data_IF_076543183271
#
_entry.id   IF_076543183271
#
_cell.length_a   1.000
_cell.length_b   1.000
_cell.length_c   1.000
_cell.angle_alpha   90.00
_cell.angle_beta   90.00
_cell.angle_gamma   90.00
#
_symmetry.space_group_name_H-M   'P 1'
#
loop_
_entity.id
_entity.type
_entity.pdbx_description
1 polymer ?
#
# COMPACT_ATOMS: atom_id res chain seq x y z
N UNK A 1 -21.19 3.42 -28.42
CA UNK A 1 -21.48 3.07 -27.22
C UNK A 1 -20.23 3.77 -26.61
N UNK A 2 -20.31 4.66 -25.46
CA UNK A 2 -18.95 5.23 -24.60
C UNK A 2 -19.60 4.53 -23.49
N UNK A 3 -18.25 4.38 -22.47
CA UNK A 3 -17.91 4.08 -21.61
C UNK A 3 -17.13 4.69 -20.52
N UNK A 4 -17.34 4.95 -19.07
CA UNK A 4 -16.71 5.74 -18.18
C UNK A 4 -16.53 4.64 -17.20
N UNK A 5 -14.77 4.48 -16.90
CA UNK A 5 -14.80 3.27 -16.46
C UNK A 5 -13.53 4.35 -15.10
N UNK A 6 -14.39 3.98 -13.87
CA UNK A 6 -13.75 4.82 -12.94
C UNK A 6 -12.57 3.55 -11.66
N UNK A 7 -11.62 3.48 -11.85
CA UNK A 7 -10.79 2.33 -11.36
C UNK A 7 -9.29 2.80 -10.52
N UNK A 8 -8.46 2.40 -9.73
CA UNK A 8 -7.76 2.55 -9.43
C UNK A 8 -6.88 1.20 -9.82
N UNK A 9 -6.98 0.46 -10.60
CA UNK A 9 -6.26 -0.66 -10.90
C UNK A 9 -6.05 -0.13 -12.69
N UNK A 10 -4.33 -0.14 -12.38
CA UNK A 10 -3.34 -0.11 -13.64
C UNK A 10 -3.77 -1.33 -14.82
N UNK A 11 -3.42 -2.31 -14.17
CA UNK A 11 -3.93 -3.54 -15.16
C UNK A 11 -5.57 -3.43 -15.77
N UNK A 12 -6.66 -3.40 -14.48
CA UNK A 12 -7.67 -2.93 -15.29
C UNK A 12 -7.58 -2.37 -16.64
N UNK A 13 -7.69 -0.78 -16.40
CA UNK A 13 -6.95 -0.22 -17.74
C UNK A 13 -6.43 -0.25 -18.64
N UNK A 14 -5.42 -1.20 -18.33
CA UNK A 14 -4.80 -1.63 -19.33
C UNK A 14 -5.40 -2.50 -20.20
N UNK A 15 -6.25 -3.27 -19.98
CA UNK A 15 -7.41 -3.85 -20.84
C UNK A 15 -8.32 -3.55 -21.50
N UNK A 16 -8.85 -2.44 -20.46
CA UNK A 16 -10.09 -2.13 -21.08
C UNK A 16 -10.33 -0.88 -21.50
N UNK A 17 -9.19 0.15 -21.51
CA UNK A 17 -9.14 1.34 -21.97
C UNK A 17 -8.90 1.90 -22.85
N UNK A 18 -9.72 2.66 -24.16
CA UNK A 18 -9.05 3.27 -25.16
C UNK A 18 -8.69 4.65 -24.88
N UNK A 19 -8.47 5.48 -23.69
CA UNK A 19 -8.24 6.61 -23.25
C UNK A 19 -8.28 6.64 -21.63
N UNK A 20 -7.23 7.50 -21.02
CA UNK A 20 -6.91 7.26 -19.69
C UNK A 20 -7.08 8.61 -19.48
N UNK A 21 -7.22 9.14 -18.13
CA UNK A 21 -7.39 9.99 -17.23
C UNK A 21 -6.94 10.01 -16.19
N UNK A 22 -6.01 10.62 -15.36
CA UNK A 22 -5.67 10.70 -14.86
C UNK A 22 -5.64 11.36 -13.40
N UNK A 23 -6.54 11.46 -12.71
CA UNK A 23 -6.88 12.54 -11.35
C UNK A 23 -6.34 12.45 -10.41
N UNK A 24 -5.79 14.00 -9.76
CA UNK A 24 -4.99 13.94 -8.37
C UNK A 24 -5.61 14.99 -7.78
N UNK A 25 -6.06 14.90 -6.55
CA UNK A 25 -6.96 15.80 -5.37
C UNK A 25 -7.76 16.87 -6.10
N UNK A 26 -8.42 15.85 -7.47
CA UNK A 26 -10.06 16.37 -8.21
C UNK A 26 -9.73 17.26 -9.29
N UNK A 27 -8.20 17.04 -9.62
CA UNK A 27 -8.11 17.67 -11.06
C UNK A 27 -7.22 16.45 -11.98
N UNK A 28 -7.81 16.28 -13.31
CA UNK A 28 -7.13 15.67 -14.48
C UNK A 28 -5.59 16.44 -14.67
N UNK A 29 -4.75 15.77 -14.38
CA UNK A 29 -2.98 16.11 -14.46
C UNK A 29 -2.84 15.07 -15.47
N UNK A 30 -3.67 14.25 -16.25
CA UNK A 30 -3.01 14.19 -17.46
C UNK A 30 -4.43 13.26 -18.03
N UNK A 31 -4.02 13.09 -19.58
CA UNK A 31 -4.69 12.72 -20.19
C UNK A 31 -4.55 12.05 -21.62
N UNK A 32 -4.44 10.75 -21.79
CA UNK A 32 -3.95 10.73 -22.53
C UNK A 32 -4.82 9.35 -23.92
N UNK A 33 -4.53 8.77 -24.66
CA UNK A 33 -4.11 7.97 -25.48
C UNK A 33 -3.95 6.46 -24.53
N UNK A 34 -4.04 5.13 -24.63
CA UNK A 34 -3.93 4.13 -23.34
C UNK A 34 -2.25 3.32 -23.87
N UNK A 35 -2.29 3.46 -25.06
CA UNK A 35 -0.83 3.19 -25.83
C UNK A 35 0.38 3.87 -25.17
N UNK A 36 -0.22 5.81 -25.71
CA UNK A 36 0.67 6.81 -24.94
C UNK A 36 1.29 6.70 -23.16
N UNK A 37 -0.12 6.43 -22.82
CA UNK A 37 0.17 6.62 -21.09
C UNK A 37 0.96 5.39 -20.51
N UNK A 38 0.76 4.17 -21.60
CA UNK A 38 1.70 3.38 -20.49
C UNK A 38 3.03 3.35 -21.54
N UNK A 39 2.86 3.60 -22.09
CA UNK A 39 4.82 4.06 -23.17
C UNK A 39 5.44 4.88 -22.59
N UNK A 40 4.87 6.35 -22.38
CA UNK A 40 5.56 7.61 -21.60
C UNK A 40 5.28 8.24 -21.07
N UNK A 41 4.24 7.95 -19.96
CA UNK A 41 3.66 9.17 -19.18
C UNK A 41 4.20 10.43 -18.77
N UNK A 42 3.30 10.88 -18.59
CA UNK A 42 3.96 12.45 -19.10
C UNK A 42 4.50 13.00 -17.60
N UNK A 43 3.22 12.88 -17.06
CA UNK A 43 3.16 13.68 -15.49
C UNK A 43 4.27 13.15 -14.49
N UNK A 44 5.13 13.79 -13.50
CA UNK A 44 5.74 12.73 -12.41
C UNK A 44 5.01 11.84 -11.40
N UNK A 45 3.64 12.46 -11.47
CA UNK A 45 2.23 11.42 -10.39
C UNK A 45 2.19 9.98 -11.31
N UNK A 46 2.21 10.60 -12.11
CA UNK A 46 1.80 9.18 -13.40
C UNK A 46 3.06 8.42 -13.38
N UNK A 47 3.76 8.82 -13.08
CA UNK A 47 5.43 8.07 -13.56
C UNK A 47 5.67 7.30 -12.11
N UNK A 48 5.39 7.97 -11.22
CA UNK A 48 5.75 7.19 -9.87
C UNK A 48 4.71 6.48 -9.43
N UNK A 49 3.45 6.56 -10.10
CA UNK A 49 2.19 5.85 -10.21
C UNK A 49 2.95 4.55 -11.09
N UNK A 50 3.53 3.57 -11.86
CA UNK A 50 4.11 2.96 -12.67
C UNK A 50 5.43 2.19 -12.04
N UNK A 51 6.09 3.25 -11.19
CA UNK A 51 7.73 2.94 -10.61
C UNK A 51 7.23 2.04 -9.09
N UNK A 52 5.92 2.35 -8.35
CA UNK A 52 5.12 1.70 -7.74
C UNK A 52 4.71 0.51 -7.85
N UNK A 53 4.67 -0.01 -9.24
CA UNK A 53 4.32 -1.27 -9.51
C UNK A 53 4.56 -2.24 -9.06
N UNK A 54 4.15 -3.51 -8.69
CA UNK A 54 5.59 -4.60 -7.96
C UNK A 54 5.66 -5.32 -9.71
N UNK A 55 6.80 -5.40 -9.95
CA UNK A 55 7.27 -5.86 -11.57
C UNK A 55 7.17 -7.71 -10.80
N UNK A 56 6.99 -8.68 -12.42
CA UNK A 56 7.12 -9.82 -12.63
C UNK A 56 8.50 -10.51 -11.87
N UNK A 57 9.00 -10.94 -11.25
CA UNK A 57 10.28 -11.26 -10.43
C UNK A 57 11.19 -10.36 -9.59
N UNK A 58 10.30 -9.23 -9.35
CA UNK A 58 11.46 -8.13 -8.17
C UNK A 58 10.78 -8.64 -7.03
N UNK A 59 11.97 -9.18 -6.73
CA UNK A 59 12.44 -8.77 -5.02
C UNK A 59 13.34 -7.92 -4.81
N UNK A 60 12.02 -6.98 -3.69
CA UNK A 60 13.25 -5.42 -3.46
C UNK A 60 12.32 -4.29 -3.18
N UNK A 61 12.74 -3.33 -2.82
CA UNK A 61 12.25 -1.91 -2.56
C UNK A 61 11.35 -1.66 -3.47
N UNK A 62 10.01 -1.07 -3.39
CA UNK A 62 8.98 -0.94 -4.49
C UNK A 62 9.24 1.01 -4.11
N UNK A 63 9.35 1.78 -5.35
CA UNK A 63 9.14 2.81 -4.85
C UNK A 63 7.60 3.57 -4.56
N UNK A 64 7.87 4.24 -3.33
CA UNK A 64 6.80 4.80 -2.34
C UNK A 64 6.59 6.63 -2.95
N UNK A 65 5.79 6.81 -3.13
CA UNK A 65 5.03 7.96 -3.34
C UNK A 65 5.16 8.98 -2.01
N UNK A 66 6.23 9.43 -1.39
CA UNK A 66 6.48 10.29 -0.60
C UNK A 66 4.97 10.92 0.02
N UNK A 67 5.24 11.26 1.27
CA UNK A 67 4.10 12.78 1.53
C UNK A 67 3.21 12.23 1.59
N UNK A 68 1.71 13.14 2.46
CA UNK A 68 0.52 13.07 2.42
C UNK A 68 -0.35 13.58 1.15
N UNK A 69 -1.78 12.78 0.99
CA UNK A 69 -2.17 13.55 0.02
C UNK A 69 -3.11 14.87 0.79
N UNK A 70 -3.12 15.77 0.11
CA UNK A 70 -3.82 16.93 0.71
C UNK A 70 -5.24 16.64 0.88
N UNK A 71 -5.69 17.42 1.70
CA UNK A 71 -7.15 17.50 2.20
C UNK A 71 -7.95 17.57 1.23
N UNK A 72 -9.15 16.93 1.14
CA UNK A 72 -9.90 17.49 -0.30
C UNK A 72 -10.55 18.65 0.04
N UNK A 73 -10.31 19.35 0.73
CA UNK A 73 -10.84 21.18 1.15
C UNK A 73 -9.93 22.07 0.97
N UNK A 74 -8.73 21.76 0.72
CA UNK A 74 -7.30 22.78 0.05
C UNK A 74 -7.59 23.42 -1.07
N UNK A 75 -7.65 24.47 -0.91
CA UNK A 75 -7.61 25.80 -2.29
C UNK A 75 -6.52 25.61 -2.78
N UNK A 76 -6.63 25.54 -3.97
CA UNK A 76 -5.14 25.37 -4.60
C UNK A 76 -4.96 26.10 -6.23
N UNK A 77 -3.79 27.50 -5.32
CA UNK A 77 -3.32 28.26 -6.43
C UNK A 77 -2.07 27.90 -7.53
N UNK A 78 -1.49 26.78 -6.99
CA UNK A 78 -0.40 26.07 -7.16
C UNK A 78 -0.50 24.76 -7.57
N UNK A 79 0.42 23.62 -8.14
CA UNK A 79 0.83 22.78 -8.58
C UNK A 79 0.07 21.81 -7.65
N UNK A 80 -0.99 21.25 -7.92
CA UNK A 80 -1.92 20.35 -6.92
C UNK A 80 -0.77 19.05 -5.93
N UNK A 81 0.67 18.74 -6.97
CA UNK A 81 1.37 17.50 -6.67
C UNK A 81 2.85 17.82 -6.10
N UNK A 82 2.79 19.54 -5.81
CA UNK A 82 4.36 19.93 -5.71
C UNK A 82 4.91 19.31 -4.15
N UNK A 83 4.09 19.19 -3.43
CA UNK A 83 5.10 18.54 -2.46
C UNK A 83 5.19 17.14 -2.12
N UNK A 84 4.94 16.34 -3.28
CA UNK A 84 5.09 15.22 -3.43
C UNK A 84 5.61 14.59 -4.70
N UNK A 85 5.89 15.87 -5.47
CA UNK A 85 6.65 15.73 -7.05
C UNK A 85 8.32 15.99 -6.71
N UNK A 86 9.63 15.36 -6.88
CA UNK A 86 10.57 14.44 -7.02
C UNK A 86 11.38 15.73 -7.55
N UNK A 87 10.39 16.85 -8.60
CA UNK A 87 11.22 17.45 -9.78
C UNK A 87 10.45 19.11 -9.39
N UNK A 88 9.94 19.46 -7.90
CA UNK A 88 9.24 20.73 -7.74
C UNK A 88 10.30 21.88 -8.19
N UNK A 89 10.10 23.02 -8.41
CA UNK A 89 10.34 23.80 -8.40
C UNK A 89 9.83 25.01 -7.93
N UNK A 90 10.21 26.45 -7.76
CA UNK A 90 9.54 27.47 -7.53
C UNK A 90 8.38 27.35 -7.58
N UNK A 91 8.26 28.09 -9.12
CA UNK A 91 6.95 27.68 -10.17
C UNK A 91 5.46 27.01 -9.39
N UNK A 92 6.18 25.50 -9.25
CA UNK A 92 5.11 24.80 -8.65
C UNK A 92 4.55 25.04 -7.86
N UNK A 93 4.71 26.04 -7.01
CA UNK A 93 4.56 26.29 -5.37
C UNK A 93 3.60 27.29 -5.15
N UNK A 94 3.92 28.50 -6.71
CA UNK A 94 2.59 29.51 -6.17
C UNK A 94 1.79 29.66 -7.52
N UNK A 95 2.07 29.00 -8.46
CA UNK A 95 1.29 28.93 -10.02
C UNK A 95 0.71 27.39 -10.24
N UNK A 96 -0.83 27.49 -10.31
CA UNK A 96 -1.32 25.78 -10.84
C UNK A 96 -0.75 25.92 -12.46
N UNK A 97 -0.57 24.70 -12.26
CA UNK A 97 0.18 24.43 -14.13
C UNK A 97 -0.97 24.32 -15.27
N UNK A 98 -1.49 25.04 -16.32
CA UNK A 98 -1.97 24.71 -17.35
C UNK A 98 -2.19 23.69 -17.88
N UNK A 99 -3.25 23.26 -18.94
CA UNK A 99 -3.45 22.05 -19.26
C UNK A 99 -2.62 22.16 -21.25
N UNK A 100 -1.36 21.38 -20.89
CA UNK A 100 -0.67 21.41 -22.14
C UNK A 100 -0.69 20.09 -23.20
N UNK A 101 -0.63 20.68 -23.97
CA UNK A 101 -0.16 19.24 -25.09
C UNK A 101 0.94 18.77 -25.46
N UNK A 102 1.99 18.49 -24.68
CA UNK A 102 3.31 18.34 -25.05
C UNK A 102 3.71 17.64 -26.23
N UNK A 103 3.19 16.46 -26.25
CA UNK A 103 2.84 15.45 -27.54
C UNK A 103 1.83 15.30 -27.97
N UNK A 104 1.30 15.28 -29.36
CA UNK A 104 -0.14 15.49 -30.04
C UNK A 104 -0.96 13.84 -29.30
N UNK A 105 -1.93 14.10 -28.71
CA UNK A 105 -2.75 13.63 -28.11
C UNK A 105 -2.57 13.07 -26.86
N UNK A 106 -1.52 13.69 -26.37
CA UNK A 106 -1.21 13.42 -24.48
C UNK A 106 -1.42 15.33 -23.69
N UNK A 107 -2.31 15.14 -23.30
CA UNK A 107 -2.43 16.42 -22.41
C UNK A 107 -2.31 16.19 -21.19
N UNK A 108 -0.92 17.18 -20.50
CA UNK A 108 -0.53 17.42 -18.75
C UNK A 108 -1.25 18.61 -18.41
N UNK A 109 -0.76 18.53 -16.96
CA UNK A 109 -0.67 19.74 -16.42
C UNK A 109 -0.02 19.77 -15.51
N UNK A 110 1.74 20.04 -16.01
CA UNK A 110 2.70 20.15 -15.18
C UNK A 110 3.50 21.27 -16.33
N UNK A 111 4.23 21.99 -15.39
CA UNK A 111 5.32 23.03 -15.80
C UNK A 111 6.75 22.65 -16.54
N UNK A 112 6.52 21.94 -16.12
CA UNK A 112 8.26 20.81 -16.76
C UNK A 112 8.13 20.33 -18.15
N UNK A 113 6.70 20.29 -18.57
CA UNK A 113 6.44 20.08 -20.20
C UNK A 113 5.76 21.38 -20.64
N UNK A 114 6.42 22.85 -20.47
CA UNK A 114 6.27 23.72 -21.01
C UNK A 114 7.74 23.77 -22.19
N UNK A 115 7.64 24.41 -23.09
CA UNK A 115 8.87 24.69 -23.77
C UNK A 115 9.73 25.57 -23.36
N UNK A 116 9.39 26.45 -22.86
CA UNK A 116 10.97 27.61 -22.02
C UNK A 116 11.24 27.68 -20.69
N UNK A 117 10.17 26.22 -19.97
CA UNK A 117 10.63 25.96 -18.78
C UNK A 117 11.59 25.57 -18.76
N UNK A 118 13.28 26.24 -18.69
CA UNK A 118 14.65 25.45 -18.37
C UNK A 118 14.73 25.10 -16.66
N UNK A 119 14.32 23.91 -16.58
CA UNK A 119 14.53 23.40 -15.19
C UNK A 119 15.66 24.25 -13.96
N UNK A 120 15.42 25.15 -13.25
CA UNK A 120 16.47 25.62 -12.37
C UNK A 120 16.45 24.69 -11.54
N UNK A 121 17.65 23.76 -11.66
CA UNK A 121 17.85 22.61 -10.74
C UNK A 121 18.30 23.30 -9.53
N UNK A 122 17.74 23.53 -8.86
CA UNK A 122 17.55 23.37 -7.13
C UNK A 122 17.14 21.54 -7.11
N UNK A 123 18.26 21.22 -8.13
CA UNK A 123 18.06 19.37 -7.06
C UNK A 123 17.58 19.24 -6.46
N UNK A 124 16.02 18.92 -6.18
CA UNK A 124 15.77 18.81 -4.17
C UNK A 124 16.84 18.06 -4.17
N UNK A 125 17.98 18.36 -3.08
CA UNK A 125 18.67 17.97 -2.30
C UNK A 125 18.31 16.60 -2.21
N UNK A 126 18.93 15.32 -2.63
CA UNK A 126 18.85 13.96 -2.01
C UNK A 126 18.72 14.33 -0.88
N UNK A 127 17.15 13.79 0.33
CA UNK A 127 16.66 12.92 0.64
C UNK A 127 16.39 11.87 -0.04
N UNK A 128 17.42 10.97 -0.86
CA UNK A 128 18.07 10.19 -0.19
C UNK A 128 18.32 10.20 1.35
N UNK A 129 17.15 9.93 1.94
CA UNK A 129 16.73 9.50 3.00
C UNK A 129 16.55 7.91 1.76
N UNK A 130 17.81 7.53 1.96
CA UNK A 130 17.93 5.91 2.17
C UNK A 130 17.51 5.80 3.56
N UNK A 131 16.32 4.95 3.70
CA UNK A 131 16.04 4.81 4.62
C UNK A 131 16.69 3.61 5.19
N UNK A 132 17.91 4.64 6.52
CA UNK A 132 19.25 3.76 6.36
C UNK A 132 18.83 2.15 6.45
N UNK A 133 19.95 1.80 5.20
CA UNK A 133 20.32 0.43 4.91
C UNK A 133 20.13 -0.37 6.16
N UNK A 134 19.64 -1.39 6.38
CA UNK A 134 20.11 -2.62 7.47
C UNK A 134 20.18 -2.23 8.81
N UNK A 135 19.57 -1.00 9.63
CA UNK A 135 20.20 -0.72 11.16
C UNK A 135 18.88 -0.63 11.75
N UNK A 136 17.79 -0.87 11.35
CA UNK A 136 16.73 -1.44 12.45
C UNK A 136 16.63 -2.64 12.59
N UNK A 137 16.46 -2.98 13.81
CA UNK A 137 16.48 -4.07 15.04
C UNK A 137 14.92 -4.85 14.23
N UNK A 138 15.11 -6.09 14.12
CA UNK A 138 14.54 -7.16 13.47
C UNK A 138 12.92 -6.75 14.77
N UNK A 139 11.95 -6.09 14.02
CA UNK A 139 10.94 -5.60 14.98
C UNK A 139 10.23 -7.44 14.67
N UNK A 140 9.64 -8.18 13.59
CA UNK A 140 9.09 -9.01 13.45
C UNK A 140 9.74 -9.92 13.09
N UNK A 141 10.22 -11.49 13.10
CA UNK A 141 10.90 -12.53 12.40
C UNK A 141 9.86 -13.70 12.10
N UNK A 142 9.59 -14.42 11.52
CA UNK A 142 8.83 -15.29 10.99
C UNK A 142 9.88 -16.48 10.07
N UNK A 143 10.05 -17.96 10.97
CA UNK A 143 10.63 -18.89 10.33
C UNK A 143 10.27 -19.95 9.85
N UNK A 144 10.11 -20.55 9.19
CA UNK A 144 9.23 -21.82 8.20
C UNK A 144 7.91 -21.66 9.15
N UNK A 145 7.37 -21.16 8.78
CA UNK A 145 5.74 -21.00 9.43
C UNK A 145 5.10 -21.48 8.15
N UNK A 146 4.20 -22.56 8.97
CA UNK A 146 3.32 -23.79 8.65
C UNK A 146 1.28 -22.72 8.76
N UNK A 147 0.81 -23.14 8.01
CA UNK A 147 -1.02 -22.94 8.55
C UNK A 147 -1.25 -24.03 7.92
N UNK A 148 -1.80 -25.11 7.87
CA UNK A 148 -2.34 -26.17 7.33
C UNK A 148 -3.58 -26.34 7.79
N UNK A 149 -4.77 -26.78 7.05
CA UNK A 149 -6.24 -26.58 7.41
C UNK A 149 -6.49 -27.92 7.48
N UNK A 150 -6.95 -28.92 8.46
CA UNK A 150 -7.62 -30.20 8.04
C UNK A 150 -8.50 -30.19 6.93
N UNK A 151 -8.63 -31.14 6.11
CA UNK A 151 -9.98 -32.07 5.42
C UNK A 151 -10.73 -33.00 5.88
N UNK A 152 -11.83 -32.97 6.43
CA UNK A 152 -12.72 -34.01 7.53
C UNK A 152 -13.85 -34.54 6.32
N UNK A 153 -13.79 -35.70 6.19
CA UNK A 153 -14.47 -36.23 5.53
C UNK A 153 -15.28 -37.40 6.24
N UNK A 154 -16.28 -37.98 5.51
CA UNK A 154 -17.23 -38.85 5.96
C UNK A 154 -17.94 -38.74 7.21
N UNK A 155 -18.79 -39.48 7.66
CA UNK A 155 -19.91 -39.24 9.04
C UNK A 155 -19.27 -38.88 10.46
N UNK A 156 -17.31 -39.62 10.52
CA UNK A 156 -17.05 -39.10 11.88
C UNK A 156 -16.13 -37.88 11.29
N UNK A 157 -16.09 -36.94 10.49
CA UNK A 157 -15.26 -36.32 10.53
C UNK A 157 -13.75 -36.21 10.63
N UNK A 158 -13.17 -37.70 10.37
CA UNK A 158 -11.76 -38.16 10.26
C UNK A 158 -11.26 -37.47 8.98
N UNK A 159 -9.72 -36.74 9.95
CA UNK A 159 -9.14 -35.71 8.77
C UNK A 159 -7.97 -36.80 7.68
N UNK A 160 -8.53 -36.62 6.51
CA UNK A 160 -8.36 -37.05 5.67
C UNK A 160 -6.95 -36.76 4.46
N UNK A 161 -6.44 -35.58 4.85
CA UNK A 161 -5.82 -34.80 4.56
C UNK A 161 -5.48 -33.33 4.84
N UNK A 162 -4.81 -32.21 4.18
CA UNK A 162 -4.44 -31.09 5.05
C UNK A 162 -4.89 -29.92 3.51
N UNK A 163 -5.36 -28.68 3.82
CA UNK A 163 -5.23 -27.52 2.66
C UNK A 163 -3.99 -27.00 3.15
N UNK A 164 -2.92 -26.88 2.36
CA UNK A 164 -1.27 -26.30 2.84
C UNK A 164 -1.14 -24.58 2.74
N UNK A 165 -2.09 -24.01 3.40
CA UNK A 165 -2.21 -22.89 3.51
C UNK A 165 -1.32 -21.68 3.28
N UNK A 166 -0.23 -22.04 3.97
CA UNK A 166 1.08 -21.42 3.98
C UNK A 166 2.15 -22.33 4.71
N UNK A 167 3.06 -22.65 3.51
CA UNK A 167 3.73 -24.34 3.73
C UNK A 167 5.07 -23.76 3.59
N UNK A 168 6.13 -23.01 4.71
CA UNK A 168 7.31 -23.31 5.07
C UNK A 168 7.47 -21.58 4.81
N UNK A 169 6.69 -20.13 5.21
CA UNK A 169 7.32 -19.12 4.53
C UNK A 169 8.03 -18.59 5.61
N UNK A 170 9.84 -18.03 5.60
CA UNK A 170 10.11 -17.64 5.98
C UNK A 170 9.87 -15.76 5.46
N UNK A 171 10.14 -14.47 7.02
CA UNK A 171 10.16 -13.45 6.06
C UNK A 171 10.89 -12.77 7.26
N UNK A 172 11.20 -11.34 7.17
CA UNK A 172 12.16 -10.42 8.43
C UNK A 172 11.18 -9.36 7.91
N UNK A 173 10.71 -8.34 9.24
CA UNK A 173 10.24 -7.13 9.23
C UNK A 173 10.94 -6.14 10.04
N UNK A 174 11.42 -5.32 9.56
CA UNK A 174 12.38 -4.25 10.71
C UNK A 174 11.80 -2.77 10.77
N UNK A 175 12.24 -2.67 12.41
CA UNK A 175 11.64 -1.28 12.62
C UNK A 175 11.15 0.01 11.48
N UNK A 176 10.95 0.24 11.43
CA UNK A 176 10.45 1.61 10.60
C UNK A 176 10.25 1.05 8.96
N UNK A 177 10.11 -0.03 8.85
CA UNK A 177 9.86 -0.26 7.58
C UNK A 177 8.58 -0.98 7.18
N UNK A 178 8.13 -1.35 5.96
CA UNK A 178 6.74 -1.51 5.53
C UNK A 178 6.91 -3.28 5.00
N UNK A 179 6.40 -4.09 4.89
CA UNK A 179 6.44 -5.23 4.27
C UNK A 179 5.37 -5.65 3.59
N UNK A 180 5.05 -5.46 2.08
CA UNK A 180 3.62 -5.85 1.49
C UNK A 180 4.51 -7.23 1.12
N UNK A 181 2.90 -8.10 0.78
CA UNK A 181 2.80 -9.68 0.82
C UNK A 181 2.39 -9.51 -0.45
N UNK A 182 2.40 -9.57 -1.67
CA UNK A 182 1.58 -9.69 -2.84
C UNK A 182 1.13 -11.40 -3.86
N UNK A 183 0.65 -11.29 -4.31
CA UNK A 183 0.45 -12.73 -4.97
C UNK A 183 -1.73 -13.08 -4.81
N UNK A 184 -1.25 -13.83 -6.17
CA UNK A 184 -3.52 -14.82 -6.14
C UNK A 184 -4.09 -14.55 -5.46
N UNK A 185 -5.15 -14.26 -5.75
CA UNK A 185 -6.36 -14.93 -4.71
C UNK A 185 -6.39 -16.29 -4.39
N UNK A 186 -6.20 -16.63 -3.12
CA UNK A 186 -5.91 -17.95 -2.52
C UNK A 186 -4.65 -18.49 -2.05
N UNK A 187 -3.81 -17.21 -2.51
CA UNK A 187 -1.89 -17.96 -2.40
C UNK A 187 -1.57 -18.12 -0.91
N UNK A 188 -2.79 -17.52 -0.01
CA UNK A 188 -1.95 -17.58 1.46
C UNK A 188 -1.92 -16.47 2.38
N UNK A 189 -1.91 -15.16 1.79
CA UNK A 189 -1.79 -13.64 1.91
C UNK A 189 -2.07 -13.59 3.50
N UNK A 190 -3.90 -13.81 3.65
CA UNK A 190 -4.47 -13.62 4.39
C UNK A 190 -4.55 -14.56 5.80
N UNK A 191 -3.83 -15.88 5.17
CA UNK A 191 -3.68 -16.81 6.45
C UNK A 191 -2.15 -16.46 6.90
N UNK A 192 -1.03 -16.42 6.01
CA UNK A 192 0.22 -16.06 6.71
C UNK A 192 0.03 -15.05 7.57
N UNK A 193 -0.66 -13.53 7.03
CA UNK A 193 -0.79 -12.29 7.87
C UNK A 193 -1.61 -12.37 9.54
N UNK A 194 -2.71 -13.71 9.71
CA UNK A 194 -3.49 -13.83 10.62
C UNK A 194 -2.34 -14.96 11.54
N UNK A 195 -1.70 -15.81 10.79
CA UNK A 195 -0.97 -16.38 11.29
C UNK A 195 0.43 -15.99 12.18
N UNK A 196 1.23 -14.49 11.39
CA UNK A 196 2.02 -14.01 12.20
C UNK A 196 1.28 -13.33 13.23
N UNK A 197 0.27 -12.93 13.35
CA UNK A 197 -0.61 -11.96 14.47
C UNK A 197 -1.15 -13.07 15.61
N UNK A 198 -0.60 -14.14 14.99
CA UNK A 198 -1.51 -15.61 16.63
C UNK A 198 -3.23 -15.51 16.42
N UNK A 199 -3.59 -14.43 15.58
CA UNK A 199 -5.27 -14.92 15.57
C UNK A 199 -5.40 -15.94 14.96
N UNK A 200 -4.54 -16.78 13.86
CA UNK A 200 -4.24 -17.93 13.52
C UNK A 200 -3.39 -19.12 13.82
N UNK A 201 -3.15 -20.08 15.05
CA UNK A 201 -2.01 -20.65 15.21
C UNK A 201 -1.49 -21.17 14.10
N UNK A 202 0.24 -20.84 14.19
CA UNK A 202 0.63 -21.49 13.26
C UNK A 202 0.59 -23.52 13.58
N UNK A 203 0.47 -24.12 12.36
CA UNK A 203 0.57 -25.37 12.52
C UNK A 203 2.54 -25.97 13.19
N UNK A 204 3.23 -25.13 12.57
CA UNK A 204 4.51 -25.13 13.02
C UNK A 204 5.25 -23.85 12.36
N UNK A 205 6.73 -23.91 12.59
CA UNK A 205 7.56 -22.64 12.65
C UNK A 205 7.58 -22.18 13.95
N UNK A 206 8.19 -20.58 13.72
CA UNK A 206 8.50 -20.12 14.86
C UNK A 206 8.00 -18.19 14.52
N UNK A 207 7.84 -17.67 15.26
CA UNK A 207 7.26 -16.12 15.07
C UNK A 207 7.60 -15.19 16.10
N UNK A 208 8.39 -14.38 15.93
CA UNK A 208 8.89 -13.43 16.97
C UNK A 208 8.80 -12.32 16.71
N UNK A 209 8.27 -11.27 17.55
CA UNK A 209 7.97 -9.71 18.01
C UNK A 209 8.50 -9.59 18.68
N UNK A 210 9.73 -8.28 18.50
CA UNK A 210 10.17 -8.14 19.67
C UNK A 210 11.32 -8.95 20.47
N UNK A 211 11.87 -10.27 19.35
CA UNK A 211 12.60 -11.10 19.97
C UNK A 211 11.77 -12.02 20.90
N UNK A 212 10.50 -11.85 21.44
CA UNK A 212 10.00 -12.73 21.89
C UNK A 212 9.15 -13.75 20.91
N UNK A 213 9.61 -15.01 21.57
CA UNK A 213 8.21 -16.28 20.52
C UNK A 213 7.01 -16.04 20.84
N UNK A 214 6.35 -15.82 20.23
CA UNK A 214 4.90 -15.94 20.25
C UNK A 214 4.00 -17.55 19.52
N UNK A 215 4.58 -18.40 18.89
CA UNK A 215 3.75 -19.82 18.57
C UNK A 215 4.07 -20.49 20.20
N UNK A 216 2.81 -20.76 20.45
CA UNK A 216 2.47 -21.43 21.20
C UNK A 216 2.15 -20.72 22.54
N UNK A 217 2.49 -19.40 22.76
CA UNK A 217 1.18 -18.43 23.84
C UNK A 217 0.02 -18.62 24.36
N UNK A 218 -0.02 -18.35 25.08
CA UNK A 218 -1.87 -18.48 25.96
C UNK A 218 -2.54 -17.24 25.61
N UNK A 219 -3.83 -16.99 25.21
CA UNK A 219 -4.18 -16.09 24.85
C UNK A 219 -4.11 -15.22 25.74
N UNK A 220 -3.95 -15.44 27.67
CA UNK A 220 -3.56 -14.55 28.23
C UNK A 220 -2.46 -13.59 28.13
N UNK A 221 -1.37 -14.67 27.91
CA UNK A 221 0.26 -14.08 27.66
C UNK A 221 0.22 -13.57 26.23
N UNK A 222 -0.78 -13.24 25.13
CA UNK A 222 -0.85 -12.77 23.98
C UNK A 222 -1.49 -11.44 24.22
N UNK A 223 -2.28 -11.63 25.16
CA UNK A 223 -3.14 -10.06 25.73
C UNK A 223 -2.32 -8.90 25.93
N UNK A 224 -1.59 -8.58 26.66
CA UNK A 224 -0.33 -7.40 26.63
C UNK A 224 0.17 -7.20 25.25
N UNK A 225 0.59 -8.10 24.57
CA UNK A 225 1.54 -8.48 23.56
C UNK A 225 0.44 -6.94 22.01
N UNK A 226 -0.84 -7.49 22.65
CA UNK A 226 -1.71 -7.00 21.27
C UNK A 226 -1.72 -5.58 20.72
N UNK A 227 -1.36 -4.69 22.17
CA UNK A 227 -1.74 -3.97 22.27
C UNK A 227 -0.64 -3.14 20.75
N UNK A 228 0.21 -3.60 21.29
CA UNK A 228 1.88 -3.32 19.85
C UNK A 228 1.21 -3.90 18.41
N UNK A 229 0.35 -4.93 18.43
CA UNK A 229 0.27 -5.57 16.95
C UNK A 229 -0.78 -5.38 16.51
N UNK A 230 -1.51 -4.22 15.63
CA UNK A 230 -2.73 -3.55 15.44
C UNK A 230 -3.08 -4.19 14.26
N UNK A 231 -4.61 -4.59 13.59
CA UNK A 231 -4.75 -4.75 12.70
C UNK A 231 -6.01 -4.11 12.04
N UNK A 232 -5.63 -3.87 10.56
CA UNK A 232 -6.64 -3.57 9.83
C UNK A 232 -7.44 -4.69 9.14
N UNK A 233 -8.71 -5.24 9.14
CA UNK A 233 -9.48 -6.29 8.24
C UNK A 233 -9.65 -5.51 6.67
N UNK A 234 -9.83 -6.39 5.86
CA UNK A 234 -10.16 -6.21 4.40
C UNK A 234 -11.87 -5.67 4.37
N UNK A 235 -12.93 -6.48 5.37
CA UNK A 235 -14.09 -6.06 5.60
C UNK A 235 -14.00 -5.32 6.68
N UNK A 236 -14.41 -3.81 6.41
CA UNK A 236 -15.19 -3.52 7.87
C UNK A 236 -16.41 -3.63 8.07
N UNK A 237 -17.67 -4.16 7.71
CA UNK A 237 -18.62 -4.45 8.18
C UNK A 237 -17.92 -5.52 9.23
N UNK A 238 -17.33 -6.78 9.03
CA UNK A 238 -16.97 -7.84 9.51
C UNK A 238 -15.90 -7.88 10.67
N UNK A 239 -15.61 -6.40 10.97
CA UNK A 239 -14.93 -6.22 12.05
C UNK A 239 -15.14 -4.48 12.86
N UNK A 240 -16.18 -4.32 12.18
CA UNK A 240 -16.87 -2.70 12.61
C UNK A 240 -18.17 -3.15 13.33
N UNK A 241 -18.82 -2.79 14.47
CA UNK A 241 -19.80 -2.69 14.88
C UNK A 241 -20.62 -1.87 14.08
N UNK A 242 -21.77 -1.59 13.47
CA UNK A 242 -22.48 -0.86 12.24
C UNK A 242 -23.48 0.18 13.28
N UNK A 243 -23.84 -0.48 14.63
CA UNK A 243 -24.77 -0.07 15.21
C UNK A 243 -23.88 0.93 16.02
N UNK A 244 -22.64 1.24 16.12
CA UNK A 244 -22.22 2.67 17.28
C UNK A 244 -21.59 3.44 15.89
N UNK A 245 -21.68 4.92 16.78
CA UNK A 245 -21.24 5.77 15.62
C UNK A 245 -19.41 5.57 15.44
N UNK A 246 -18.73 6.34 14.56
CA UNK A 246 -17.38 6.31 14.23
C UNK A 246 -16.64 6.70 15.48
N UNK A 247 -17.36 7.62 16.21
CA UNK A 247 -16.17 8.17 17.22
C UNK A 247 -16.62 6.99 18.71
N UNK A 248 -17.64 5.83 18.47
CA UNK A 248 -17.48 5.17 19.74
C UNK A 248 -16.53 3.99 19.32
N UNK A 249 -16.38 3.49 18.09
CA UNK A 249 -15.87 2.86 17.36
C UNK A 249 -14.68 2.89 17.46
N UNK A 250 -13.62 4.21 17.24
CA UNK A 250 -12.42 4.83 17.61
C UNK A 250 -12.27 4.61 19.10
N UNK A 251 -13.15 5.39 20.19
CA UNK A 251 -12.52 5.30 21.49
C UNK A 251 -13.15 3.72 21.96
N UNK A 252 -13.71 3.33 21.23
CA UNK A 252 -14.12 1.25 22.37
C UNK A 252 -12.66 0.43 22.18
N UNK A 253 -11.10 1.16 20.93
CA UNK A 253 -10.10 0.26 20.70
C UNK A 253 -8.89 1.16 21.82
N UNK A 254 -9.24 2.30 21.93
CA UNK A 254 -8.61 3.08 22.65
C UNK A 254 -8.66 2.69 23.95
N UNK A 255 -9.73 2.54 24.43
CA UNK A 255 -10.37 2.20 25.85
C UNK A 255 -9.65 0.59 26.12
N UNK A 256 -10.16 -0.46 25.31
CA UNK A 256 -9.58 -1.61 25.42
C UNK A 256 -8.20 -1.77 25.52
N UNK A 257 -7.27 -0.81 25.31
CA UNK A 257 -5.78 -0.54 25.38
C UNK A 257 -5.69 0.66 26.14
N UNK A 258 -6.53 0.76 27.17
CA UNK A 258 -6.63 2.18 28.24
C UNK A 258 -5.44 2.98 27.76
N UNK A 259 -5.56 3.75 26.58
CA UNK A 259 -4.97 4.38 26.06
C UNK A 259 -5.24 6.04 26.29
N UNK A 260 -6.51 5.64 26.78
CA UNK A 260 -7.76 7.05 27.13
C UNK A 260 -8.02 7.22 28.46
N UNK A 261 -7.31 7.78 29.41
CA UNK A 261 -7.12 7.43 30.92
C UNK A 261 -8.11 8.89 31.53
#
# INVERSE_FOLDING_TARGET
MALLLITHDLGVVAKMAQRVAVMYSGEIVELAGREAFFRAPQHPYSQKLFAALPGTGQRGELAVIRGQVPPLTTVFNHCRFADRCDFVFDRCRVEAPKLLEPIKGQFVRCHLREKDVAPSRRAAAQGEGTVAGSEGNILLEAKDVKVHFPIRRGVFRRTVGYVKAVDGVSLELRAGRTLAIVGESGSGKTTLGKGVLQLIAPTAGSVRFQERELSGLTRSELRPIRGAMQIIFQDPYASLNPRLRVSEILLEGMRSLNVLA
#
